data_IF_221375816636
#
_entry.id   IF_221375816636
#
_cell.length_a   1.000
_cell.length_b   1.000
_cell.length_c   1.000
_cell.angle_alpha   90.00
_cell.angle_beta   90.00
_cell.angle_gamma   90.00
#
_symmetry.space_group_name_H-M   'P 1'
#
loop_
_entity.id
_entity.type
_entity.pdbx_description
1 polymer ?
#
# COMPACT_ATOMS: atom_id res chain seq x y z
N UNK A 1 52.42 17.86 17.16
CA UNK A 1 51.51 17.63 16.69
C UNK A 1 50.48 16.43 17.62
N UNK A 2 49.17 17.22 17.72
CA UNK A 2 47.98 16.68 18.02
C UNK A 2 47.02 16.41 17.48
N UNK A 3 46.29 15.39 17.57
CA UNK A 3 45.07 14.96 16.88
C UNK A 3 44.05 15.66 17.11
N UNK A 4 43.46 16.58 15.66
CA UNK A 4 42.16 17.15 15.60
C UNK A 4 40.99 16.43 15.57
N UNK A 5 40.59 15.76 15.84
CA UNK A 5 39.16 14.66 15.73
C UNK A 5 38.11 15.73 15.32
N UNK A 6 38.02 15.67 13.95
CA UNK A 6 36.84 16.75 13.28
C UNK A 6 35.84 16.43 14.13
N UNK A 7 35.11 17.72 15.09
CA UNK A 7 33.91 16.62 15.57
C UNK A 7 32.77 17.09 14.42
N UNK A 8 31.60 16.22 15.00
CA UNK A 8 30.82 16.16 13.82
C UNK A 8 30.24 17.62 13.61
N UNK A 9 29.54 18.20 12.62
CA UNK A 9 29.35 19.38 12.77
C UNK A 9 27.63 19.45 13.31
N UNK A 10 27.90 19.73 14.57
CA UNK A 10 26.35 20.18 15.49
C UNK A 10 25.45 20.43 14.62
N UNK A 11 25.01 20.22 13.43
CA UNK A 11 23.56 20.98 13.18
C UNK A 11 22.83 21.54 14.06
N UNK A 12 22.60 22.93 13.74
CA UNK A 12 21.99 24.07 14.48
C UNK A 12 20.32 23.21 15.15
N UNK A 13 20.36 22.87 15.94
CA UNK A 13 18.97 22.60 16.45
C UNK A 13 17.62 22.63 15.78
N UNK A 14 17.30 21.93 14.80
CA UNK A 14 15.73 21.63 14.81
C UNK A 14 14.92 21.13 15.68
N UNK A 15 14.43 22.24 16.58
CA UNK A 15 13.98 21.53 17.97
C UNK A 15 12.67 21.25 17.35
N UNK A 16 11.95 20.32 17.05
CA UNK A 16 10.75 19.70 17.15
C UNK A 16 9.90 20.18 18.12
N UNK A 17 9.20 21.20 18.21
CA UNK A 17 8.14 21.41 19.21
C UNK A 17 7.41 20.61 19.37
N UNK A 18 7.08 20.17 20.45
CA UNK A 18 5.60 19.16 20.56
C UNK A 18 4.53 20.23 20.62
N UNK A 19 4.13 20.24 19.72
CA UNK A 19 2.85 20.86 19.70
C UNK A 19 1.62 19.79 20.43
N UNK A 20 0.89 20.48 21.22
CA UNK A 20 -0.37 19.65 21.73
C UNK A 20 -1.06 19.06 20.57
N UNK A 21 -1.35 19.51 19.62
CA UNK A 21 -1.58 18.74 18.27
C UNK A 21 -0.92 17.75 17.72
N UNK A 22 0.74 17.32 17.84
CA UNK A 22 0.75 16.42 17.34
C UNK A 22 0.92 15.43 18.84
N UNK A 23 1.01 16.08 19.95
CA UNK A 23 0.98 14.67 21.33
C UNK A 23 -0.31 14.26 20.74
N UNK A 24 -1.57 14.99 21.01
CA UNK A 24 -3.01 14.71 20.55
C UNK A 24 -3.20 12.94 19.33
N UNK A 25 -2.53 13.78 18.14
CA UNK A 25 -2.72 12.75 17.03
C UNK A 25 -1.64 11.55 17.36
N UNK A 26 -0.46 11.70 17.67
CA UNK A 26 0.12 10.32 18.26
C UNK A 26 -0.35 9.51 19.38
N UNK A 27 -0.98 10.06 20.79
CA UNK A 27 -2.03 9.61 21.29
C UNK A 27 -3.06 9.05 20.79
N UNK A 28 -3.94 9.35 19.65
CA UNK A 28 -5.14 9.46 19.61
C UNK A 28 -4.70 7.76 18.40
N UNK A 29 -3.81 7.95 17.67
CA UNK A 29 -3.61 6.75 16.84
C UNK A 29 -3.01 5.45 17.21
N UNK A 30 -2.13 6.11 18.55
CA UNK A 30 -2.00 4.87 19.32
C UNK A 30 -2.95 4.08 20.38
N UNK A 31 -3.99 5.02 20.17
CA UNK A 31 -4.93 4.90 21.04
C UNK A 31 -5.66 3.90 20.09
N UNK A 32 -6.34 4.11 18.56
CA UNK A 32 -6.67 3.32 17.64
C UNK A 32 -6.27 2.23 17.47
N UNK A 33 -4.73 1.98 16.91
CA UNK A 33 -4.01 1.10 16.86
C UNK A 33 -4.39 0.12 17.72
N UNK A 34 -4.05 0.49 19.32
CA UNK A 34 -4.25 -0.45 20.63
C UNK A 34 -5.62 -1.06 20.73
N UNK A 35 -6.62 -0.44 20.11
CA UNK A 35 -7.64 -0.97 20.13
C UNK A 35 -8.33 -1.58 18.81
N UNK A 36 -7.77 -1.54 17.53
CA UNK A 36 -7.33 -2.83 16.32
C UNK A 36 -7.13 -4.02 16.74
N UNK A 37 -5.89 -3.89 17.61
CA UNK A 37 -5.22 -5.11 17.84
C UNK A 37 -6.22 -5.60 18.96
N UNK A 38 -6.74 -4.94 19.91
CA UNK A 38 -7.27 -5.82 20.91
C UNK A 38 -8.70 -6.50 20.10
N UNK A 39 -9.31 -5.92 18.93
CA UNK A 39 -10.38 -6.56 18.12
C UNK A 39 -9.80 -7.92 17.72
N UNK A 40 -8.41 -7.41 16.96
CA UNK A 40 -7.98 -8.95 16.56
C UNK A 40 -7.21 -9.90 17.13
N UNK A 41 -7.21 -9.55 18.54
CA UNK A 41 -6.52 -10.76 19.89
C UNK A 41 -8.19 -11.28 20.22
N UNK A 42 -8.91 -10.14 20.22
CA UNK A 42 -10.57 -10.66 20.75
C UNK A 42 -10.95 -12.01 19.33
N UNK A 43 -10.88 -11.68 18.27
CA UNK A 43 -11.05 -12.47 17.06
C UNK A 43 -10.74 -14.39 17.13
N UNK A 44 -9.12 -14.38 17.64
CA UNK A 44 -8.74 -15.54 18.13
C UNK A 44 -9.17 -16.45 18.77
N UNK A 45 -9.74 -15.80 20.07
CA UNK A 45 -10.53 -16.16 21.16
C UNK A 45 -12.19 -16.86 20.41
N UNK A 46 -12.93 -15.99 19.92
CA UNK A 46 -14.29 -15.80 19.93
C UNK A 46 -14.24 -16.42 18.27
N UNK A 47 -12.94 -16.90 17.53
CA UNK A 47 -13.49 -17.52 16.12
C UNK A 47 -13.17 -16.72 15.33
N UNK A 48 -13.23 -16.69 13.99
CA UNK A 48 -13.08 -15.92 12.70
C UNK A 48 -14.42 -16.14 12.33
N UNK A 49 -14.87 -17.26 12.17
CA UNK A 49 -16.56 -17.08 11.82
C UNK A 49 -17.83 -16.32 12.77
N UNK A 50 -17.17 -16.48 13.81
CA UNK A 50 -18.22 -15.74 14.29
C UNK A 50 -18.15 -14.25 15.07
N UNK A 51 -17.21 -13.58 14.49
CA UNK A 51 -16.91 -12.23 14.55
C UNK A 51 -16.44 -11.10 13.16
N UNK A 52 -16.08 -12.31 11.38
CA UNK A 52 -15.81 -11.47 10.47
C UNK A 52 -16.95 -11.86 10.29
N UNK A 53 -17.14 -11.33 8.89
CA UNK A 53 -18.62 -11.11 8.07
C UNK A 53 -18.28 -11.62 6.73
N UNK A 54 -17.15 -12.30 6.64
CA UNK A 54 -16.80 -13.23 5.38
C UNK A 54 -17.50 -14.47 5.80
N UNK A 55 -17.65 -15.41 4.76
CA UNK A 55 -18.30 -16.31 4.88
C UNK A 55 -17.45 -17.91 4.13
N UNK A 56 -18.21 -19.39 3.97
CA UNK A 56 -17.37 -20.20 3.38
C UNK A 56 -16.94 -19.95 1.83
N UNK A 57 -18.12 -19.51 0.60
CA UNK A 57 -18.18 -18.60 -0.30
C UNK A 57 -17.36 -17.06 -0.43
N UNK A 58 -17.06 -16.04 0.27
CA UNK A 58 -16.33 -15.24 -0.38
C UNK A 58 -15.58 -15.31 1.24
N UNK A 59 -14.39 -15.92 1.57
CA UNK A 59 -13.66 -16.31 2.29
C UNK A 59 -12.77 -15.03 2.52
N UNK A 60 -12.74 -14.27 1.69
CA UNK A 60 -11.50 -13.06 1.84
C UNK A 60 -12.20 -11.79 1.71
N UNK A 61 -12.14 -10.60 2.86
CA UNK A 61 -13.16 -9.35 2.75
C UNK A 61 -12.03 -8.34 3.26
N UNK A 62 -12.12 -7.39 3.44
CA UNK A 62 -11.86 -6.21 4.13
C UNK A 62 -10.30 -6.11 4.48
N UNK A 63 -9.84 -6.98 5.69
CA UNK A 63 -8.33 -7.18 6.05
C UNK A 63 -7.96 -7.74 5.00
N UNK A 64 -7.83 -8.75 3.82
CA UNK A 64 -7.11 -9.31 3.05
C UNK A 64 -7.00 -8.12 2.21
N UNK A 65 -8.56 -7.09 1.71
CA UNK A 65 -8.08 -6.08 1.12
C UNK A 65 -7.34 -4.46 1.57
N UNK A 66 -6.85 -4.31 2.66
CA UNK A 66 -6.53 -3.74 4.00
C UNK A 66 -5.35 -4.26 3.45
N UNK A 67 -4.63 -5.62 4.05
CA UNK A 67 -3.22 -6.08 3.37
C UNK A 67 -2.64 -5.47 2.36
N UNK A 68 -3.00 -6.14 0.95
CA UNK A 68 -3.07 -5.48 0.08
C UNK A 68 -2.86 -4.47 -0.23
N UNK A 69 -3.55 -3.74 -0.03
CA UNK A 69 -3.54 -1.83 -0.09
C UNK A 69 -2.14 -1.70 1.04
N UNK A 70 -1.62 -2.09 1.67
CA UNK A 70 -0.53 -1.84 2.33
C UNK A 70 0.69 -2.55 1.73
N UNK A 71 1.07 -3.73 1.08
CA UNK A 71 2.00 -4.18 1.00
C UNK A 71 2.19 -3.16 -0.76
N UNK A 72 1.13 -3.05 -1.13
CA UNK A 72 0.90 -2.39 -2.69
C UNK A 72 1.66 -0.89 -2.82
N UNK A 73 1.42 -0.42 -1.10
CA UNK A 73 1.67 0.57 -1.28
C UNK A 73 2.98 1.05 -0.56
N UNK A 74 3.41 -0.10 0.06
CA UNK A 74 5.07 -0.14 0.27
C UNK A 74 5.89 -0.64 -0.70
N UNK A 75 5.75 -1.16 -1.59
CA UNK A 75 6.46 -1.58 -2.77
C UNK A 75 6.22 -0.51 -3.38
N UNK A 76 5.25 0.24 -3.60
CA UNK A 76 5.46 1.43 -4.85
C UNK A 76 6.07 2.49 -4.14
N UNK A 77 6.45 2.48 -2.55
CA UNK A 77 6.94 3.75 -2.28
C UNK A 77 8.21 3.54 -2.51
N UNK A 78 8.87 1.59 -1.97
CA UNK A 78 10.40 1.37 -2.53
C UNK A 78 10.58 1.47 -4.16
N UNK A 79 9.62 1.60 -5.07
CA UNK A 79 10.21 1.54 -6.04
C UNK A 79 10.47 3.10 -6.89
N UNK A 80 10.05 4.08 -6.44
CA UNK A 80 9.62 5.52 -6.45
C UNK A 80 10.70 5.46 -5.65
N UNK A 81 11.76 5.56 -4.79
CA UNK A 81 12.31 5.80 -3.63
C UNK A 81 13.72 5.68 -4.78
N UNK A 82 13.82 4.23 -5.19
CA UNK A 82 14.86 3.68 -5.91
C UNK A 82 15.39 4.56 -7.09
N UNK A 83 14.29 5.29 -7.80
CA UNK A 83 14.42 5.96 -8.88
C UNK A 83 15.76 7.27 -8.33
N UNK A 84 15.67 7.68 -7.11
CA UNK A 84 16.76 8.17 -6.77
C UNK A 84 18.08 7.74 -6.25
N UNK A 85 17.72 6.91 -5.55
CA UNK A 85 19.15 6.77 -4.40
C UNK A 85 19.68 4.80 -5.69
N UNK A 86 19.22 4.54 -6.07
CA UNK A 86 19.49 3.20 -7.30
C UNK A 86 19.76 3.71 -8.12
N UNK A 87 19.19 4.53 -9.02
CA UNK A 87 19.08 4.87 -10.28
C UNK A 87 19.69 6.10 -10.95
N UNK A 88 20.43 6.68 -9.06
CA UNK A 88 21.32 8.13 -9.17
C UNK A 88 20.14 9.07 -9.73
N UNK A 89 19.12 9.23 -9.83
CA UNK A 89 18.18 10.53 -10.31
C UNK A 89 18.11 11.46 -8.99
N UNK A 90 18.72 12.87 -9.07
CA UNK A 90 18.80 13.64 -8.33
C UNK A 90 17.64 14.36 -7.82
N UNK A 91 16.61 14.29 -9.16
CA UNK A 91 15.27 15.22 -8.82
C UNK A 91 15.06 13.98 -7.69
N UNK A 92 14.94 12.57 -7.26
CA UNK A 92 14.20 11.81 -6.54
C UNK A 92 14.90 11.87 -5.59
N UNK A 93 16.36 12.31 -5.30
CA UNK A 93 17.12 11.97 -3.84
C UNK A 93 16.18 12.33 -2.79
N UNK A 94 15.47 13.48 -2.19
CA UNK A 94 15.09 14.37 -1.83
C UNK A 94 14.21 13.65 -0.39
N UNK A 95 13.09 12.73 -1.72
CA UNK A 95 12.34 12.43 -0.97
C UNK A 95 12.54 10.69 -0.86
N UNK A 96 13.76 10.15 -1.12
CA UNK A 96 13.88 8.87 -1.31
C UNK A 96 14.34 8.14 0.41
N UNK A 97 14.60 8.70 1.45
CA UNK A 97 14.94 8.16 2.75
C UNK A 97 13.54 8.74 3.22
N UNK A 98 12.72 9.44 3.27
CA UNK A 98 11.75 9.65 3.77
C UNK A 98 10.32 8.34 3.11
N UNK A 99 10.91 8.14 1.69
CA UNK A 99 9.99 6.55 1.43
C UNK A 99 9.94 5.50 1.86
N UNK A 100 11.69 5.24 1.50
CA UNK A 100 12.38 4.01 2.23
C UNK A 100 11.30 4.11 3.78
N UNK A 101 11.10 4.59 4.91
CA UNK A 101 10.85 4.89 5.84
C UNK A 101 9.85 4.54 6.12
N UNK A 102 9.06 4.94 4.91
CA UNK A 102 7.39 5.19 4.40
C UNK A 102 6.84 3.49 4.52
N UNK A 103 7.50 2.93 3.10
CA UNK A 103 7.81 2.16 2.83
C UNK A 103 7.61 0.93 3.80
N UNK A 104 8.72 0.85 4.53
CA UNK A 104 8.51 -0.16 5.91
C UNK A 104 7.69 0.16 7.05
N UNK A 105 7.04 1.39 6.92
CA UNK A 105 6.27 1.20 8.36
C UNK A 105 4.63 1.36 7.81
N UNK A 106 4.52 0.97 6.11
CA UNK A 106 3.59 0.34 5.37
C UNK A 106 3.43 -0.92 5.37
N UNK A 107 4.10 -1.82 5.54
CA UNK A 107 4.07 -2.88 5.01
C UNK A 107 4.40 -3.79 6.83
N UNK A 108 4.68 -3.11 7.79
CA UNK A 108 4.64 -3.11 9.22
C UNK A 108 2.91 -3.33 9.09
N UNK A 109 2.49 -2.26 8.89
CA UNK A 109 0.85 -2.29 9.13
C UNK A 109 0.50 -3.05 8.17
N UNK A 110 0.30 -3.37 7.05
CA UNK A 110 0.12 -4.96 6.24
C UNK A 110 0.21 -6.23 7.25
N UNK A 111 1.50 -6.45 7.31
CA UNK A 111 1.78 -7.24 7.98
C UNK A 111 0.84 -7.75 10.34
N UNK A 112 0.67 -6.70 10.21
CA UNK A 112 -0.07 -6.16 11.49
C UNK A 112 -1.66 -7.33 11.04
N UNK A 113 -1.96 -6.54 9.90
CA UNK A 113 -3.31 -6.94 9.42
C UNK A 113 -3.30 -8.39 8.75
N UNK A 114 -2.70 -8.75 7.87
CA UNK A 114 -2.99 -10.27 7.46
C UNK A 114 -2.42 -11.00 8.89
N UNK A 115 -1.90 -10.16 10.06
CA UNK A 115 -1.42 -11.47 11.15
C UNK A 115 -2.85 -11.72 11.73
N UNK A 116 -3.82 -11.13 12.27
CA UNK A 116 -4.98 -11.22 12.19
C UNK A 116 -6.25 -11.61 11.51
N UNK A 117 -6.01 -11.77 10.43
CA UNK A 117 -6.53 -12.43 9.19
C UNK A 117 -6.77 -13.90 9.23
N UNK A 118 -5.21 -14.32 9.41
CA UNK A 118 -4.95 -15.73 9.51
C UNK A 118 -5.55 -16.52 10.69
N UNK A 119 -6.02 -17.50 10.99
CA UNK A 119 -6.33 -18.26 12.10
C UNK A 119 -5.59 -18.46 13.68
N UNK A 120 -4.41 -19.18 12.84
CA UNK A 120 -3.16 -19.30 13.59
C UNK A 120 -1.91 -18.57 12.79
N UNK A 121 -1.44 -17.66 13.38
CA UNK A 121 -0.49 -17.31 12.45
C UNK A 121 0.82 -17.68 13.42
N UNK A 122 0.82 -18.36 15.13
CA UNK A 122 2.18 -18.81 15.16
C UNK A 122 2.43 -20.09 14.46
N UNK A 123 1.28 -21.29 14.06
CA UNK A 123 1.73 -22.09 13.33
C UNK A 123 2.39 -21.88 12.08
N UNK A 124 1.30 -20.62 11.46
CA UNK A 124 2.02 -20.20 9.68
C UNK A 124 3.44 -19.78 10.50
N UNK A 125 4.11 -19.05 10.94
CA UNK A 125 5.17 -18.75 11.31
C UNK A 125 5.92 -20.09 11.44
N UNK A 126 6.04 -21.28 12.41
CA UNK A 126 6.95 -22.28 12.27
C UNK A 126 6.58 -23.14 11.09
N UNK A 127 5.66 -23.31 10.74
CA UNK A 127 5.39 -24.61 9.40
C UNK A 127 5.76 -23.78 7.84
N UNK A 128 6.00 -22.89 8.19
CA UNK A 128 6.69 -21.57 6.81
C UNK A 128 8.11 -21.87 6.76
N UNK A 129 8.61 -21.92 7.76
CA UNK A 129 9.75 -22.40 8.08
C UNK A 129 10.43 -23.96 7.83
N UNK A 130 9.65 -24.68 8.90
CA UNK A 130 10.40 -26.35 9.13
C UNK A 130 9.53 -26.90 7.88
N UNK A 131 8.58 -26.48 7.11
CA UNK A 131 7.72 -27.51 6.23
C UNK A 131 6.99 -26.64 5.08
N UNK A 132 8.25 -26.56 4.18
CA UNK A 132 7.91 -24.99 3.42
C UNK A 132 7.17 -25.83 1.68
N UNK A 133 6.04 -25.44 1.43
CA UNK A 133 5.67 -25.79 0.01
C UNK A 133 5.98 -24.88 -1.17
N UNK A 134 6.62 -25.05 -1.87
CA UNK A 134 7.46 -24.25 -2.62
C UNK A 134 6.72 -24.40 -4.00
N UNK A 135 5.49 -24.91 -4.01
CA UNK A 135 4.70 -24.81 -4.98
C UNK A 135 2.85 -23.55 -4.76
N UNK A 136 3.29 -23.66 -3.47
CA UNK A 136 2.40 -22.51 -2.86
C UNK A 136 2.91 -21.03 -3.78
N UNK A 137 1.62 -20.60 -4.46
CA UNK A 137 2.37 -19.20 -4.08
C UNK A 137 1.81 -18.02 -2.97
N UNK A 138 1.69 -18.30 -2.45
CA UNK A 138 1.18 -18.02 -0.86
C UNK A 138 2.36 -17.94 -0.05
N UNK A 139 2.80 -19.40 -0.16
CA UNK A 139 4.39 -19.13 0.63
C UNK A 139 5.37 -18.27 -0.01
N UNK A 140 5.60 -18.27 -1.23
CA UNK A 140 6.35 -17.57 -1.74
C UNK A 140 5.98 -15.88 -1.36
N UNK A 141 5.21 -15.23 -1.40
CA UNK A 141 4.32 -14.04 -1.09
C UNK A 141 4.95 -13.77 0.64
N UNK A 142 4.76 -14.37 2.04
CA UNK A 142 4.88 -14.66 2.64
C UNK A 142 7.05 -14.13 2.93
N UNK A 143 7.56 -15.34 2.10
CA UNK A 143 8.82 -15.17 1.76
C UNK A 143 9.96 -14.03 1.08
N UNK A 144 8.97 -13.44 -0.01
CA UNK A 144 9.41 -12.27 -0.96
C UNK A 144 9.12 -11.08 0.01
N UNK A 145 7.83 -10.89 0.94
CA UNK A 145 8.09 -10.34 1.67
C UNK A 145 8.69 -9.67 2.94
N UNK A 146 9.40 -10.88 3.50
CA UNK A 146 9.49 -11.26 4.29
C UNK A 146 11.54 -10.25 4.28
N UNK A 147 11.98 -11.05 3.16
CA UNK A 147 12.81 -10.44 2.73
C UNK A 147 13.10 -9.04 1.79
N UNK A 148 12.37 -8.60 1.32
CA UNK A 148 11.82 -7.12 1.14
C UNK A 148 11.58 -6.35 2.40
N UNK A 149 11.03 -6.84 3.16
CA UNK A 149 11.32 -6.11 4.72
C UNK A 149 12.61 -6.09 5.14
N UNK A 150 13.14 -7.36 5.14
CA UNK A 150 14.49 -7.37 5.87
C UNK A 150 15.50 -6.21 5.10
N UNK A 151 15.83 -6.70 3.55
CA UNK A 151 16.78 -5.32 3.26
C UNK A 151 16.12 -4.00 3.04
N UNK A 152 14.63 -3.55 2.88
CA UNK A 152 14.72 -2.44 3.12
C UNK A 152 14.96 -1.77 4.82
N UNK A 153 15.02 -3.06 5.95
CA UNK A 153 15.72 -2.15 7.37
C UNK A 153 16.65 -2.12 6.98
N UNK A 154 17.80 -2.85 6.43
CA UNK A 154 19.13 -2.69 6.67
C UNK A 154 19.81 -1.50 5.51
N UNK A 155 18.73 -1.21 4.65
CA UNK A 155 18.95 -0.16 3.48
C UNK A 155 18.94 1.29 4.50
N UNK A 156 17.72 1.21 5.22
CA UNK A 156 17.56 2.74 6.26
C UNK A 156 17.86 2.61 7.49
N UNK A 157 18.87 1.86 7.63
CA UNK A 157 19.91 1.69 9.17
C UNK A 157 21.15 1.93 8.29
N UNK A 158 21.58 1.71 7.05
CA UNK A 158 22.86 2.06 6.19
C UNK A 158 22.57 3.69 5.77
N UNK A 159 21.27 4.01 5.55
CA UNK A 159 21.19 5.64 5.11
C UNK A 159 21.33 6.46 6.47
N UNK A 160 21.15 5.85 7.69
CA UNK A 160 21.39 6.38 9.00
C UNK A 160 22.74 6.88 9.51
N UNK A 161 23.50 5.51 9.21
CA UNK A 161 24.91 5.70 9.27
C UNK A 161 25.80 6.32 8.53
N UNK A 162 25.15 6.55 6.85
CA UNK A 162 25.96 7.68 6.18
C UNK A 162 26.50 6.54 5.05
N UNK A 163 26.45 5.34 4.95
CA UNK A 163 27.05 4.36 4.30
C UNK A 163 26.26 4.35 2.94
N UNK A 164 26.13 5.00 2.32
CA UNK A 164 25.39 5.43 0.64
C UNK A 164 25.74 4.17 -0.22
N UNK A 165 27.33 3.86 0.00
CA UNK A 165 27.43 2.67 -0.77
C UNK A 165 26.39 1.25 -1.06
N UNK A 166 26.37 0.92 0.77
CA UNK A 166 25.66 -0.38 1.16
C UNK A 166 24.86 -0.30 0.93
N UNK A 167 23.81 0.93 1.73
CA UNK A 167 22.80 1.58 1.00
C UNK A 167 22.19 0.72 -0.31
N UNK A 168 22.87 2.02 -1.18
CA UNK A 168 22.29 1.67 -2.63
C UNK A 168 22.48 0.23 -3.17
N UNK A 169 23.52 -0.97 -2.58
CA UNK A 169 22.64 -2.75 -2.98
C UNK A 169 22.19 -2.80 -2.56
N UNK A 170 21.93 -2.76 -0.77
CA UNK A 170 20.75 -2.97 0.27
C UNK A 170 19.16 -2.61 -0.90
N UNK A 171 19.12 -1.42 -1.05
CA UNK A 171 18.49 -0.53 -1.76
C UNK A 171 17.61 -1.59 -3.12
N UNK A 172 18.99 -1.88 -3.70
CA UNK A 172 18.69 -2.91 -5.15
C UNK A 172 18.04 -3.80 -4.70
N UNK A 173 18.74 -4.83 -3.85
CA UNK A 173 18.35 -6.21 -3.24
C UNK A 173 16.63 -6.01 -2.67
N UNK A 174 16.07 -4.75 -2.27
CA UNK A 174 14.92 -4.75 -1.66
C UNK A 174 13.98 -4.06 -3.20
N UNK A 175 14.68 -3.21 -4.07
CA UNK A 175 13.62 -3.87 -5.00
C UNK A 175 13.99 -4.77 -6.06
N UNK A 176 14.84 -5.61 -6.14
CA UNK A 176 14.40 -6.53 -6.77
C UNK A 176 13.37 -7.82 -5.82
N UNK A 177 13.76 -8.00 -4.85
CA UNK A 177 12.52 -8.84 -4.02
C UNK A 177 11.47 -8.03 -3.45
N UNK A 178 11.37 -7.03 -3.86
CA UNK A 178 9.88 -6.39 -3.83
C UNK A 178 8.91 -6.49 -5.12
N UNK A 179 9.96 -6.32 -6.23
CA UNK A 179 9.18 -6.85 -7.21
C UNK A 179 8.52 -8.04 -7.76
N UNK A 180 9.64 -8.78 -6.95
CA UNK A 180 9.46 -10.34 -7.10
C UNK A 180 8.37 -10.53 -6.41
N UNK A 181 7.70 -10.39 -4.90
CA UNK A 181 6.84 -10.40 -3.90
C UNK A 181 5.73 -9.83 -4.70
N UNK A 182 5.38 -8.51 -5.02
CA UNK A 182 4.55 -8.20 -5.86
C UNK A 182 4.38 -8.70 -7.27
N UNK A 183 5.17 -9.32 -8.12
CA UNK A 183 4.77 -9.87 -8.84
C UNK A 183 3.95 -11.42 -8.70
N UNK A 184 4.40 -11.90 -7.54
CA UNK A 184 3.87 -13.45 -7.09
C UNK A 184 2.42 -12.77 -5.92
N UNK A 185 2.33 -11.80 -5.60
CA UNK A 185 1.20 -10.95 -5.38
C UNK A 185 -0.13 -11.23 -6.28
N UNK A 186 0.34 -10.93 -7.98
CA UNK A 186 -0.15 -10.83 -8.87
C UNK A 186 -0.64 -12.32 -9.54
N UNK A 187 0.55 -13.11 -9.30
CA UNK A 187 0.36 -14.52 -9.84
C UNK A 187 -0.92 -14.95 -8.57
N UNK A 188 -1.06 -15.09 -7.20
CA UNK A 188 -1.92 -15.66 -6.52
C UNK A 188 -3.02 -15.47 -6.93
N UNK A 189 -3.69 -14.26 -7.05
CA UNK A 189 -4.72 -13.42 -8.35
C UNK A 189 -4.95 -14.29 -9.29
N UNK A 190 -3.57 -14.09 -10.52
CA UNK A 190 -3.93 -14.40 -11.74
C UNK A 190 -3.83 -15.88 -12.22
N UNK A 191 -3.26 -16.39 -11.58
CA UNK A 191 -3.01 -18.20 -11.95
C UNK A 191 -4.41 -18.60 -10.91
N UNK A 192 -5.40 -17.96 -10.93
CA UNK A 192 -6.43 -18.64 -9.68
C UNK A 192 -7.63 -19.19 -10.93
N UNK A 193 -7.36 -20.22 -11.40
CA UNK A 193 -8.54 -20.37 -13.11
C UNK A 193 -10.01 -20.74 -12.28
N UNK A 194 -9.99 -20.88 -11.17
CA UNK A 194 -11.15 -20.98 -10.68
C UNK A 194 -12.41 -19.93 -10.27
N UNK A 195 -11.79 -18.63 -10.56
CA UNK A 195 -12.25 -17.13 -10.40
C UNK A 195 -11.59 -16.57 -11.35
N UNK A 196 -12.78 -16.24 -12.34
CA UNK A 196 -12.26 -16.03 -14.09
C UNK A 196 -12.17 -14.40 -13.87
N UNK A 197 -12.11 -13.65 -12.65
CA UNK A 197 -12.20 -11.99 -12.83
C UNK A 197 -11.20 -11.60 -12.29
N UNK A 198 -10.46 -12.45 -12.06
CA UNK A 198 -8.91 -12.34 -11.91
C UNK A 198 -7.83 -13.11 -12.57
N UNK A 199 -8.51 -13.91 -13.25
CA UNK A 199 -7.38 -15.10 -13.91
C UNK A 199 -7.11 -14.16 -15.20
N UNK A 200 -5.77 -14.09 -15.39
CA UNK A 200 -5.02 -13.49 -16.56
C UNK A 200 -3.78 -13.07 -16.55
N UNK A 201 -3.00 -13.23 -17.39
CA UNK A 201 -1.32 -13.05 -17.24
C UNK A 201 -1.31 -11.14 -17.20
N UNK A 202 -2.26 -10.41 -17.50
CA UNK A 202 -1.88 -8.66 -17.06
C UNK A 202 -1.66 -8.45 -15.51
N UNK A 203 -2.71 -9.30 -14.91
CA UNK A 203 -2.28 -9.07 -13.78
C UNK A 203 -0.84 -8.66 -12.73
N UNK A 204 0.02 -9.39 -12.49
CA UNK A 204 1.13 -9.29 -12.30
C UNK A 204 2.04 -7.51 -12.90
N UNK A 205 1.66 -7.52 -14.19
CA UNK A 205 1.94 -6.21 -14.98
C UNK A 205 1.13 -4.78 -13.93
N UNK A 206 -0.56 -5.11 -14.22
CA UNK A 206 -1.35 -3.80 -13.54
C UNK A 206 -0.48 -3.84 -11.88
N UNK A 207 -0.59 -5.18 -11.63
CA UNK A 207 0.25 -4.58 -9.81
C UNK A 207 1.19 -4.55 -9.45
N UNK A 208 2.47 -4.01 -10.55
CA UNK A 208 3.45 -3.27 -10.47
C UNK A 208 3.28 -1.54 -10.85
N UNK A 209 2.89 -1.04 -12.08
CA UNK A 209 1.99 -0.25 -12.38
C UNK A 209 0.99 0.49 -11.05
N UNK A 210 0.52 -0.24 -10.63
CA UNK A 210 -0.71 0.35 -9.30
C UNK A 210 0.32 0.50 -8.30
N UNK A 211 0.78 -0.50 -7.95
CA UNK A 211 1.99 0.06 -7.23
C UNK A 211 2.54 1.28 -6.79
N UNK A 212 3.44 1.53 -8.00
CA UNK A 212 4.08 2.69 -8.10
C UNK A 212 3.12 3.77 -8.36
N UNK A 213 1.60 3.67 -8.53
CA UNK A 213 0.84 4.50 -8.41
C UNK A 213 0.81 4.95 -7.41
N UNK A 214 0.37 3.76 -6.29
CA UNK A 214 -0.11 4.58 -4.46
C UNK A 214 1.26 4.80 -3.96
N UNK A 215 2.70 5.07 -4.88
CA UNK A 215 3.63 4.59 -4.02
C UNK A 215 3.43 6.56 -4.16
N UNK A 216 3.50 6.79 -5.29
CA UNK A 216 3.31 8.42 -5.64
C UNK A 216 2.13 9.31 -4.85
N UNK A 217 0.92 8.50 -4.59
CA UNK A 217 -0.08 9.03 -3.59
C UNK A 217 0.66 8.91 -2.47
N UNK A 218 1.31 7.90 -1.80
CA UNK A 218 1.50 8.12 -0.24
C UNK A 218 2.38 8.92 -0.07
N UNK A 219 3.90 9.65 -0.87
CA UNK A 219 4.76 10.20 -1.00
C UNK A 219 3.91 11.88 -1.21
N UNK A 220 3.04 12.13 -1.49
CA UNK A 220 2.59 13.83 -1.89
C UNK A 220 1.70 13.83 -0.89
N UNK A 221 1.11 12.74 -0.22
CA UNK A 221 0.49 12.99 0.91
C UNK A 221 1.39 12.87 2.40
N UNK A 222 1.49 12.13 2.46
CA UNK A 222 2.55 12.01 3.49
C UNK A 222 3.28 12.98 4.11
N UNK A 223 4.26 13.11 2.86
CA UNK A 223 5.34 14.20 2.87
C UNK A 223 4.38 15.93 3.25
N UNK A 224 3.42 16.38 2.53
CA UNK A 224 2.72 17.37 2.75
C UNK A 224 2.81 17.74 4.59
N UNK A 225 2.04 16.65 5.24
CA UNK A 225 1.95 16.17 6.54
C UNK A 225 2.90 16.46 6.81
N UNK A 226 4.24 15.73 6.47
CA UNK A 226 5.54 15.83 7.49
C UNK A 226 5.50 17.14 7.89
N UNK A 227 5.65 18.06 6.72
CA UNK A 227 6.48 19.81 6.42
C UNK A 227 5.15 20.54 7.44
N UNK A 228 4.37 20.15 7.14
CA UNK A 228 3.34 20.97 8.05
C UNK A 228 3.05 20.86 9.71
N UNK A 229 3.09 19.73 10.17
CA UNK A 229 3.14 18.67 11.51
C UNK A 229 4.42 19.19 11.95
N UNK A 230 5.39 19.47 11.16
CA UNK A 230 6.68 20.21 12.11
C UNK A 230 7.05 21.56 11.72
N UNK A 231 6.07 22.59 11.02
CA UNK A 231 5.86 23.68 10.52
C UNK A 231 7.57 23.84 10.10
N UNK A 232 7.88 23.01 8.87
CA UNK A 232 9.17 23.19 8.41
C UNK A 232 8.63 23.44 6.52
N UNK A 233 9.57 24.42 6.41
CA UNK A 233 9.45 25.02 4.72
C UNK A 233 10.01 24.04 3.75
N UNK A 234 8.94 23.52 2.55
CA UNK A 234 10.17 23.10 1.78
C UNK A 234 10.85 23.75 0.83
N UNK A 235 12.05 22.94 0.69
CA UNK A 235 13.08 24.03 0.21
C UNK A 235 12.76 23.61 -1.60
N UNK A 236 13.14 24.31 -2.66
CA UNK A 236 13.28 24.28 -4.41
C UNK A 236 13.29 22.68 -4.92
N UNK A 237 14.30 21.62 -4.20
CA UNK A 237 14.56 20.68 -4.51
C UNK A 237 13.24 19.45 -4.10
N UNK A 238 12.95 20.07 -2.68
CA UNK A 238 11.86 19.07 -2.51
C UNK A 238 10.69 19.25 -2.89
N UNK A 239 10.25 20.96 -3.45
CA UNK A 239 9.23 20.99 -4.24
C UNK A 239 9.23 20.72 -5.64
N UNK A 240 10.69 20.41 -6.45
CA UNK A 240 10.84 19.99 -7.46
C UNK A 240 10.22 18.32 -7.42
N UNK A 241 10.92 17.40 -6.50
CA UNK A 241 11.01 16.64 -6.24
C UNK A 241 9.03 15.91 -6.08
N UNK A 242 8.38 16.66 -5.95
CA UNK A 242 6.93 16.46 -5.63
C UNK A 242 6.58 16.45 -6.57
N UNK A 243 6.94 17.80 -7.43
CA UNK A 243 6.08 18.15 -9.01
C UNK A 243 6.86 16.62 -9.61
N UNK A 244 8.05 16.22 -9.61
CA UNK A 244 8.07 14.91 -10.78
C UNK A 244 7.36 13.66 -10.22
N UNK A 245 7.18 13.57 -8.78
CA UNK A 245 6.58 12.71 -8.18
C UNK A 245 5.18 12.73 -8.57
N UNK A 246 4.62 13.92 -8.50
CA UNK A 246 3.14 14.13 -9.02
C UNK A 246 3.17 13.89 -10.72
N UNK A 247 3.64 14.42 -11.66
CA UNK A 247 3.75 14.02 -12.88
C UNK A 247 3.88 12.26 -13.24
N UNK A 248 4.93 11.48 -12.55
CA UNK A 248 5.11 10.43 -12.49
C UNK A 248 3.54 9.58 -11.91
N UNK A 249 3.18 10.14 -11.30
CA UNK A 249 2.08 9.35 -10.52
C UNK A 249 0.90 9.96 -11.69
N UNK A 250 0.54 10.64 -12.22
CA UNK A 250 -0.51 11.40 -13.17
C UNK A 250 -0.42 10.20 -14.65
N UNK A 251 1.16 9.94 -14.76
CA UNK A 251 1.53 8.63 -16.07
C UNK A 251 0.85 7.28 -16.03
N UNK A 252 1.18 7.58 -14.50
CA UNK A 252 0.62 5.97 -13.76
C UNK A 252 -0.59 5.70 -13.61
N UNK A 253 -1.63 7.02 -13.27
CA UNK A 253 -3.03 7.02 -13.27
C UNK A 253 -3.43 6.95 -14.69
N UNK A 254 -2.61 7.36 -15.61
CA UNK A 254 -3.38 7.53 -17.39
C UNK A 254 -3.24 5.78 -17.79
N UNK A 255 -1.94 5.26 -17.33
CA UNK A 255 -1.56 3.76 -17.78
C UNK A 255 -2.88 2.81 -17.12
N UNK A 256 -3.19 3.30 -15.85
CA UNK A 256 -3.88 2.49 -15.01
C UNK A 256 -5.26 2.90 -15.85
N UNK A 257 -6.00 3.89 -15.97
CA UNK A 257 -7.03 3.85 -17.04
C UNK A 257 -7.18 3.09 -17.85
N UNK A 258 -5.95 3.44 -18.78
CA UNK A 258 -5.72 2.71 -20.24
C UNK A 258 -6.44 0.96 -19.67
N UNK A 259 -5.27 0.22 -18.91
CA UNK A 259 -5.60 -0.96 -18.21
C UNK A 259 -7.05 -1.34 -17.79
N UNK A 260 -8.00 -0.29 -16.84
CA UNK A 260 -9.11 -0.76 -16.75
C UNK A 260 -9.85 -0.67 -17.71
N UNK A 261 -9.55 0.81 -18.63
CA UNK A 261 -10.67 0.25 -19.91
C UNK A 261 -10.38 -0.96 -20.34
N UNK A 262 -9.61 -1.69 -20.91
CA UNK A 262 -9.33 -2.81 -21.43
C UNK A 262 -9.59 -4.14 -20.45
N UNK A 263 -9.74 -3.56 -19.46
CA UNK A 263 -10.34 -4.81 -18.67
C UNK A 263 -12.19 -5.07 -18.56
N UNK A 264 -12.57 -3.58 -18.23
CA UNK A 264 -14.24 -3.45 -18.75
C UNK A 264 -14.11 -4.18 -19.82
N UNK A 265 -13.78 -3.85 -21.03
CA UNK A 265 -13.88 -4.15 -22.42
C UNK A 265 -13.92 -5.73 -22.42
N UNK A 266 -12.90 -6.27 -22.57
CA UNK A 266 -12.54 -7.74 -22.43
C UNK A 266 -13.15 -8.60 -21.36
N UNK A 267 -13.77 -7.65 -19.98
CA UNK A 267 -14.92 -8.69 -19.56
C UNK A 267 -16.33 -8.61 -19.76
N UNK A 268 -16.27 -7.52 -20.68
CA UNK A 268 -18.16 -7.29 -21.40
C UNK A 268 -17.87 -8.19 -22.68
N UNK A 269 -17.00 -7.82 -23.45
CA UNK A 269 -16.85 -8.54 -24.88
C UNK A 269 -17.37 -9.91 -25.25
N UNK A 270 -17.99 -10.26 -25.64
CA UNK A 270 -18.01 -11.90 -25.57
C UNK A 270 -18.72 -12.59 -24.70
N UNK A 271 -19.28 -11.81 -23.81
CA UNK A 271 -19.79 -12.25 -22.59
C UNK A 271 -19.40 -13.27 -21.95
N UNK A 272 -17.83 -13.62 -21.49
CA UNK A 272 -17.58 -14.52 -21.18
C UNK A 272 -17.58 -15.16 -19.76
N UNK A 273 -18.24 -16.34 -19.52
CA UNK A 273 -18.65 -16.97 -18.47
C UNK A 273 -18.10 -16.52 -16.99
N UNK A 274 -18.79 -15.95 -15.91
CA UNK A 274 -18.42 -15.32 -14.78
C UNK A 274 -17.39 -14.33 -14.64
N UNK A 275 -16.74 -13.49 -15.61
CA UNK A 275 -16.24 -12.59 -16.10
C UNK A 275 -16.81 -11.59 -16.16
N UNK A 276 -18.13 -11.74 -16.73
CA UNK A 276 -19.04 -10.78 -17.32
C UNK A 276 -19.95 -10.38 -16.65
N UNK A 277 -20.88 -11.44 -15.35
CA UNK A 277 -21.02 -11.04 -14.36
C UNK A 277 -20.68 -10.35 -13.41
N UNK A 278 -19.18 -10.54 -12.78
CA UNK A 278 -18.56 -9.76 -12.23
C UNK A 278 -18.20 -8.46 -12.31
N UNK A 279 -17.91 -8.22 -14.16
CA UNK A 279 -18.33 -6.64 -14.49
C UNK A 279 -19.36 -5.89 -13.92
N UNK A 280 -20.15 -6.82 -14.49
CA UNK A 280 -21.70 -6.37 -14.27
C UNK A 280 -22.10 -6.06 -12.79
N UNK A 281 -21.36 -6.36 -11.71
CA UNK A 281 -21.59 -6.20 -10.82
C UNK A 281 -21.08 -4.99 -10.39
N UNK A 282 -19.62 -4.51 -10.85
CA UNK A 282 -18.94 -3.26 -10.59
C UNK A 282 -19.32 -1.66 -11.83
N UNK A 283 -20.49 -2.53 -12.19
CA UNK A 283 -20.59 -1.40 -13.64
C UNK A 283 -21.87 -1.07 -13.26
N UNK A 284 -22.69 -2.07 -12.65
CA UNK A 284 -24.12 -1.11 -12.83
C UNK A 284 -25.11 -2.03 -11.52
N UNK A 285 -23.99 -3.28 -10.71
CA UNK A 285 -24.46 -3.75 -9.51
C UNK A 285 -24.45 -3.32 -8.31
N UNK A 286 -23.98 -4.14 -7.12
CA UNK A 286 -23.86 -3.73 -6.07
C UNK A 286 -22.32 -3.01 -5.85
N UNK A 287 -21.24 -3.20 -6.65
CA UNK A 287 -20.33 -2.21 -5.73
C UNK A 287 -20.14 -1.07 -7.05
N UNK A 288 -21.32 -0.96 -7.87
CA UNK A 288 -20.83 0.22 -8.75
C UNK A 288 -20.67 1.39 -8.27
N UNK A 289 -20.74 1.87 -7.25
CA UNK A 289 -19.95 2.94 -5.86
C UNK A 289 -19.05 2.89 -6.27
N UNK A 290 -18.71 2.19 -5.58
CA UNK A 290 -17.27 1.42 -5.40
C UNK A 290 -16.45 1.76 -6.54
N UNK A 291 -16.62 1.21 -7.33
CA UNK A 291 -16.29 1.24 -8.79
C UNK A 291 -16.02 2.80 -9.38
N UNK A 292 -17.11 3.36 -9.39
CA UNK A 292 -17.35 4.82 -9.90
C UNK A 292 -16.68 5.77 -8.90
N UNK A 293 -17.34 5.79 -8.22
CA UNK A 293 -17.21 7.24 -6.58
C UNK A 293 -15.52 6.70 -6.43
N UNK A 294 -15.14 5.31 -6.24
CA UNK A 294 -13.82 5.07 -5.41
C UNK A 294 -12.98 5.01 -6.63
N UNK A 295 -12.97 3.77 -7.38
CA UNK A 295 -11.68 3.36 -8.19
C UNK A 295 -11.45 4.55 -9.37
N UNK A 296 -12.58 4.67 -9.81
CA UNK A 296 -12.27 5.49 -11.19
C UNK A 296 -12.27 7.35 -10.78
N UNK A 297 -13.23 7.45 -9.65
CA UNK A 297 -13.11 8.86 -9.80
C UNK A 297 -12.03 9.21 -8.76
N UNK A 298 -11.96 8.74 -7.68
CA UNK A 298 -11.33 9.56 -6.85
C UNK A 298 -9.94 8.44 -6.85
N UNK A 299 -9.62 7.59 -7.42
CA UNK A 299 -8.32 6.83 -7.66
C UNK A 299 -7.40 7.24 -8.59
N UNK A 300 -8.69 7.64 -9.44
CA UNK A 300 -7.73 7.76 -11.61
C UNK A 300 -7.84 9.03 -11.53
N UNK A 301 -9.34 9.79 -11.77
CA UNK A 301 -9.75 10.73 -12.68
C UNK A 301 -9.59 12.05 -12.36
N UNK A 302 -9.82 12.06 -10.81
CA UNK A 302 -10.13 13.38 -9.94
C UNK A 302 -8.69 13.78 -9.95
N UNK A 303 -7.67 13.13 -9.22
CA UNK A 303 -6.46 13.00 -9.15
C UNK A 303 -5.62 13.24 -10.14
N UNK A 304 -5.91 12.64 -11.27
CA UNK A 304 -5.41 13.16 -12.17
C UNK A 304 -5.64 13.99 -13.31
N UNK A 305 -6.84 15.13 -13.24
CA UNK A 305 -7.21 15.66 -13.50
C UNK A 305 -6.28 17.13 -12.54
N UNK A 306 -6.89 17.09 -11.53
CA UNK A 306 -5.99 18.07 -10.54
C UNK A 306 -4.53 18.33 -10.74
N UNK A 307 -3.89 17.25 -10.66
CA UNK A 307 -2.66 17.03 -11.42
C UNK A 307 -2.36 18.15 -12.15
N UNK A 308 -2.78 17.66 -13.08
CA UNK A 308 -2.21 18.45 -15.20
C UNK A 308 -3.33 19.72 -14.54
N UNK A 309 -4.08 20.06 -14.26
CA UNK A 309 -4.80 21.66 -13.91
C UNK A 309 -3.60 22.69 -13.32
N UNK A 310 -2.96 21.88 -12.22
CA UNK A 310 -2.11 22.76 -11.53
C UNK A 310 -0.56 22.26 -12.41
N UNK A 311 -0.44 21.67 -13.37
CA UNK A 311 0.61 21.52 -13.86
C UNK A 311 2.02 20.84 -12.94
N UNK A 312 1.28 20.20 -11.78
CA UNK A 312 1.72 19.44 -11.07
C UNK A 312 3.07 20.50 -9.86
N UNK A 313 2.77 21.87 -9.58
CA UNK A 313 3.44 22.86 -9.32
C UNK A 313 2.94 23.44 -7.96
N UNK A 314 1.40 22.91 -7.86
CA UNK A 314 0.91 23.33 -6.23
C UNK A 314 0.99 22.32 -5.25
N UNK A 315 1.78 22.38 -4.59
CA UNK A 315 2.05 21.52 -3.05
C UNK A 315 0.80 21.40 -2.80
N UNK A 316 -0.14 22.22 -2.42
CA UNK A 316 -1.18 21.65 -1.50
C UNK A 316 -2.26 20.97 -2.76
N UNK A 317 -2.54 21.33 -3.49
CA UNK A 317 -3.10 20.39 -4.78
C UNK A 317 -3.05 19.35 -4.65
N UNK A 318 -1.30 18.96 -4.87
CA UNK A 318 -0.60 17.70 -4.82
C UNK A 318 -1.34 16.66 -3.68
N UNK A 319 -1.51 17.16 -2.62
CA UNK A 319 -1.44 16.86 -1.23
C UNK A 319 -2.91 16.38 -1.50
N UNK A 320 -3.64 16.76 -1.96
CA UNK A 320 -5.24 16.61 -2.03
C UNK A 320 -5.57 15.46 -3.28
N UNK A 321 -4.37 15.87 -4.44
CA UNK A 321 -4.47 14.57 -5.62
C UNK A 321 -3.90 12.94 -4.63
N UNK A 322 -3.00 13.54 -3.77
CA UNK A 322 -2.70 12.45 -3.06
C UNK A 322 -3.69 11.80 -2.14
N UNK A 323 -3.84 12.67 -1.47
CA UNK A 323 -5.30 12.03 -0.17
C UNK A 323 -6.66 10.85 -1.25
N UNK A 324 -7.19 12.02 -2.26
CA UNK A 324 -8.23 11.19 -2.99
C UNK A 324 -7.38 9.78 -3.42
N UNK A 325 -6.28 10.12 -4.44
CA UNK A 325 -5.56 8.46 -5.07
C UNK A 325 -5.61 7.81 -4.14
N UNK A 326 -4.98 7.93 -2.56
CA UNK A 326 -5.25 6.81 -1.31
C UNK A 326 -6.32 6.14 -1.40
N UNK A 327 -7.43 6.79 -0.80
CA UNK A 327 -8.75 6.44 -0.68
C UNK A 327 -9.14 5.69 -1.83
N UNK A 328 -9.15 5.93 -3.53
CA UNK A 328 -10.21 5.43 -4.21
C UNK A 328 -8.72 3.97 -4.46
N UNK A 329 -7.31 3.84 -4.25
CA UNK A 329 -6.67 2.56 -4.26
C UNK A 329 -7.33 1.97 -3.39
N UNK A 330 -7.79 2.25 -2.15
CA UNK A 330 -8.06 1.43 -1.13
C UNK A 330 -9.35 0.77 -1.60
N UNK A 331 -10.33 0.96 -2.45
CA UNK A 331 -11.54 0.87 -3.24
C UNK A 331 -11.59 0.01 -4.13
N UNK A 332 -9.78 0.43 -4.80
CA UNK A 332 -9.84 -0.44 -5.86
C UNK A 332 -8.68 -2.07 -5.57
N UNK A 333 -8.71 -1.60 -4.27
CA UNK A 333 -8.42 -2.93 -3.40
C UNK A 333 -9.41 -4.10 -3.04
N UNK A 334 -10.40 -3.16 -2.34
CA UNK A 334 -11.65 -4.08 -1.96
C UNK A 334 -12.68 -4.56 -3.24
N UNK A 335 -12.64 -3.69 -3.92
CA UNK A 335 -13.60 -4.50 -5.26
C UNK A 335 -12.70 -5.34 -5.56
N UNK A 336 -11.16 -5.36 -6.05
CA UNK A 336 -10.35 -5.90 -6.43
C UNK A 336 -10.42 -7.21 -5.82
N UNK A 337 -10.50 -7.69 -4.43
CA UNK A 337 -10.66 -8.87 -3.61
C UNK A 337 -12.14 -8.86 -3.35
N UNK A 338 -12.89 -8.49 -3.21
CA UNK A 338 -14.50 -9.27 -2.64
C UNK A 338 -14.92 -9.54 -4.42
N UNK A 339 -15.29 -8.73 -5.16
CA UNK A 339 -15.46 -8.44 -6.60
C UNK A 339 -14.92 -10.28 -6.92
N UNK A 340 -14.01 -10.17 -7.15
CA UNK A 340 -13.65 -11.81 -7.32
C UNK A 340 -13.97 -13.06 -6.98
N UNK A 341 -14.64 -12.53 -5.97
CA UNK A 341 -15.38 -13.98 -5.21
C UNK A 341 -16.94 -13.67 -5.12
N UNK A 342 -17.48 -12.61 -5.23
CA UNK A 342 -18.73 -12.55 -5.39
C UNK A 342 -19.83 -13.85 -6.38
N UNK A 343 -19.52 -14.13 -7.59
CA UNK A 343 -19.54 -14.72 -8.48
C UNK A 343 -19.39 -15.80 -7.84
N UNK A 344 -20.38 -16.81 -8.22
CA UNK A 344 -20.88 -18.59 -7.64
C UNK A 344 -19.78 -19.30 -8.70
N UNK A 345 -18.97 -20.04 -8.02
CA UNK A 345 -18.54 -21.08 -9.61
C UNK A 345 -18.80 -21.89 -9.70
N UNK A 346 -20.53 -22.20 -9.69
CA UNK A 346 -21.30 -23.25 -10.49
C UNK A 346 -22.23 -22.38 -11.24
N UNK A 347 -22.06 -20.93 -11.47
CA UNK A 347 -22.85 -20.01 -12.05
C UNK A 347 -23.47 -20.76 -13.46
N UNK A 348 -22.53 -21.37 -14.16
CA UNK A 348 -23.06 -21.95 -15.58
C UNK A 348 -23.91 -23.19 -15.44
N UNK A 349 -24.46 -23.63 -14.03
CA UNK A 349 -25.38 -24.86 -14.17
C UNK A 349 -26.37 -24.36 -13.93
N UNK A 350 -26.96 -23.49 -13.69
CA UNK A 350 -28.54 -22.77 -13.46
C UNK A 350 -29.17 -23.23 -12.36
N UNK A 351 -28.09 -23.74 -11.12
CA UNK A 351 -28.50 -24.29 -10.08
C UNK A 351 -29.22 -23.54 -9.68
N UNK A 352 -30.96 -24.27 -9.24
CA UNK A 352 -32.05 -23.49 -8.33
C UNK A 352 -31.64 -23.15 -7.03
N UNK A 353 -31.89 -21.87 -6.99
CA UNK A 353 -31.75 -21.51 -5.54
C UNK A 353 -30.10 -20.86 -5.09
N UNK A 354 -29.25 -21.00 -6.25
CA UNK A 354 -28.15 -20.05 -5.99
C UNK A 354 -28.23 -18.56 -6.64
N UNK A 355 -27.78 -18.02 -5.51
CA UNK A 355 -27.87 -16.48 -5.33
C UNK A 355 -27.47 -16.23 -7.04
N UNK A 356 -27.69 -14.84 -7.58
CA UNK A 356 -26.65 -14.59 -8.80
C UNK A 356 -25.39 -13.89 -8.18
N UNK A 357 -25.44 -13.39 -7.15
CA UNK A 357 -24.42 -12.55 -6.01
C UNK A 357 -23.90 -13.38 -4.99
N UNK A 358 -23.21 -13.83 -4.30
CA UNK A 358 -22.71 -13.88 -2.74
C UNK A 358 -22.68 -12.39 -2.12
N UNK A 359 -23.31 -12.31 -1.15
CA UNK A 359 -23.14 -10.80 -0.09
C UNK A 359 -21.92 -10.97 0.96
N UNK A 360 -21.39 -9.26 1.13
CA UNK A 360 -20.21 -9.74 1.86
C UNK A 360 -20.52 -8.38 2.41
N UNK A 361 -20.44 -8.43 4.07
CA UNK A 361 -20.50 -7.15 4.47
C UNK A 361 -19.66 -6.90 5.46
N UNK A 362 -18.11 -6.08 5.69
CA UNK A 362 -17.49 -6.10 6.47
C UNK A 362 -18.22 -5.79 8.08
N UNK A 363 -17.73 -6.62 9.33
CA UNK A 363 -17.92 -6.77 10.23
C UNK A 363 -17.40 -5.81 11.34
N UNK A 364 -17.72 -4.98 12.20
CA UNK A 364 -17.37 -4.38 13.38
C UNK A 364 -15.57 -5.03 13.67
N UNK A 365 -15.25 -5.91 13.69
CA UNK A 365 -14.08 -6.53 13.95
C UNK A 365 -13.27 -6.13 12.94
N UNK A 366 -13.72 -6.37 11.61
CA UNK A 366 -12.77 -6.48 10.34
C UNK A 366 -12.58 -4.92 10.31
N UNK A 367 -13.70 -4.02 10.90
CA UNK A 367 -13.26 -2.06 10.34
C UNK A 367 -12.49 -1.47 11.59
N UNK A 368 -12.28 -2.66 12.71
CA UNK A 368 -11.27 -2.04 13.82
C UNK A 368 -10.62 -2.07 13.75
N UNK A 369 -9.79 -3.64 13.22
CA UNK A 369 -8.83 -3.81 12.64
C UNK A 369 -8.18 -3.06 11.72
N UNK A 370 -9.16 -2.62 10.32
CA UNK A 370 -8.35 -2.17 9.15
C UNK A 370 -8.03 -0.67 9.72
N UNK A 371 -9.09 0.07 10.63
CA UNK A 371 -8.82 1.28 11.24
C UNK A 371 -6.83 1.31 12.34
N UNK A 372 -6.83 0.26 13.11
CA UNK A 372 -6.07 -0.12 13.76
C UNK A 372 -4.65 -0.20 12.89
N UNK A 373 -4.77 -0.62 11.84
CA UNK A 373 -3.58 -1.12 10.61
C UNK A 373 -3.62 0.36 9.90
N UNK A 374 -4.10 0.83 9.54
CA UNK A 374 -4.18 2.51 8.94
C UNK A 374 -3.99 3.49 10.22
N UNK A 375 -4.18 3.46 11.39
CA UNK A 375 -4.14 4.05 12.46
C UNK A 375 -2.06 3.78 12.89
N UNK A 376 -1.91 2.52 13.47
CA UNK A 376 -0.38 2.07 12.94
C UNK A 376 0.61 2.88 11.92
N UNK A 377 0.18 2.98 10.40
CA UNK A 377 1.12 3.04 9.98
C UNK A 377 1.15 4.87 10.21
N UNK A 378 -0.23 5.66 10.26
CA UNK A 378 -0.04 6.77 10.89
C UNK A 378 0.93 7.32 11.71
N UNK A 379 1.30 6.62 12.63
CA UNK A 379 1.76 6.58 13.95
C UNK A 379 3.15 6.55 13.99
N UNK A 380 3.66 5.14 13.66
CA UNK A 380 4.90 4.78 12.53
C UNK A 380 5.24 5.94 11.69
N UNK A 381 4.75 6.73 10.83
CA UNK A 381 4.69 7.62 10.10
C UNK A 381 5.20 9.21 11.09
N UNK A 382 4.38 9.00 12.12
CA UNK A 382 5.15 10.51 12.63
C UNK A 382 5.56 10.07 13.60
N UNK A 383 6.41 9.12 14.93
CA UNK A 383 7.07 8.58 15.42
C UNK A 383 8.18 8.60 14.68
N UNK A 384 8.14 8.15 13.59
CA UNK A 384 9.44 8.23 12.92
C UNK A 384 10.29 9.61 12.56
N UNK A 385 9.55 10.66 11.62
CA UNK A 385 9.47 11.98 11.51
C UNK A 385 10.21 12.32 12.57
N UNK A 386 10.08 12.34 14.16
CA UNK A 386 10.73 12.69 14.86
C UNK A 386 11.77 12.04 15.30
N UNK A 387 11.64 10.46 15.46
CA UNK A 387 12.88 10.19 15.73
C UNK A 387 14.13 9.64 15.06
N UNK A 388 13.95 9.83 13.59
CA UNK A 388 15.00 9.02 12.96
C UNK A 388 15.43 10.78 11.64
N UNK A 389 15.23 11.23 12.16
CA UNK A 389 15.46 12.89 11.51
C UNK A 389 16.23 12.96 10.27
N UNK A 390 16.39 11.64 9.70
CA UNK A 390 17.20 11.41 8.86
C UNK A 390 16.91 11.80 7.20
N UNK A 391 15.23 12.36 7.17
CA UNK A 391 14.71 12.50 5.42
C UNK A 391 14.95 13.57 5.32
N UNK A 392 15.49 14.51 6.36
CA UNK A 392 16.49 16.00 6.25
C UNK A 392 18.02 16.09 5.71
N UNK A 393 17.56 15.67 4.09
CA UNK A 393 18.88 15.10 3.53
C UNK A 393 19.38 16.93 2.78
N UNK A 394 18.23 18.15 3.33
CA UNK A 394 18.18 19.31 3.13
C UNK A 394 19.86 19.36 3.86
N UNK A 395 20.86 20.09 3.04
CA UNK A 395 22.07 20.90 3.89
C UNK A 395 20.86 21.86 4.11
N UNK A 396 21.20 22.43 5.13
CA UNK A 396 20.80 23.53 5.65
C UNK A 396 21.86 24.58 6.08
#
# INVERSE_FOLDING_TARGET
>A
MANQTAAIPVEKTLTVTSSRAYNAAVALFGLLTAVGVAFGIHAFFAGHEAVYGVTREVPWGLLIATYVFFVVTSTGLCLVSSIGHVFGNETFMPIAKRSVFLAIATIISGFMVIGFEIENPWRMAIYNVISPNLTSNIWWMGTLYGAYLFFMLVEFALLQIGRHKEAGMMGLMGVISGVAAHSNLGAVFGLLGAREFWHGPYMPIYFITSAMMSGCAAILFFTWIAYRANGWQMSDEMKKALSATGKLGALLMAVIMFFTTWKVLSGIAGHPPGKYEAMMAILKGPYAANFWAGEVLLGMVAPFLLILAVRARNMKALFWAGAMGMVGIFFMRYDLVVVGQIVPHFHEYGIVGLPEYFSYMPSLHEVMITLGGLSLCALAFLTGEKLFRGHVSEAH
#
